data_IF_732858197195
#
_entry.id   IF_732858197195
#
_cell.length_a   1.000
_cell.length_b   1.000
_cell.length_c   1.000
_cell.angle_alpha   90.00
_cell.angle_beta   90.00
_cell.angle_gamma   90.00
#
_symmetry.space_group_name_H-M   'P 1'
#
loop_
_entity.id
_entity.type
_entity.pdbx_description
1 polymer ?
#
# COMPACT_ATOMS: atom_id res chain seq x y z
N UNK A 1 13.78 14.09 0.48
CA UNK A 1 13.70 13.21 -0.69
C UNK A 1 14.92 12.74 -0.67
N UNK A 2 15.53 11.80 -0.85
CA UNK A 2 16.20 11.11 -0.88
C UNK A 2 16.63 10.70 -2.06
N UNK A 3 17.84 10.67 -2.39
CA UNK A 3 18.35 10.00 -4.06
C UNK A 3 19.12 8.96 -3.82
N UNK A 4 19.39 8.06 -4.38
CA UNK A 4 19.94 6.82 -4.03
C UNK A 4 20.68 6.41 -5.58
N UNK A 5 21.51 5.75 -6.34
CA UNK A 5 21.67 5.05 -7.17
C UNK A 5 21.68 3.16 -6.87
N UNK A 6 21.26 2.86 -7.33
CA UNK A 6 21.53 1.33 -6.79
C UNK A 6 21.72 0.47 -8.45
N UNK A 7 22.57 -0.52 -8.71
CA UNK A 7 22.69 -1.58 -9.50
C UNK A 7 21.72 -2.70 -9.24
N UNK A 8 21.50 -3.69 -10.81
CA UNK A 8 21.17 -4.70 -10.40
C UNK A 8 21.51 -5.68 -9.27
N UNK A 9 20.49 -6.21 -8.22
CA UNK A 9 20.96 -7.31 -7.32
C UNK A 9 21.28 -6.50 -5.76
N UNK A 10 21.42 -5.31 -5.91
CA UNK A 10 21.90 -4.22 -4.95
C UNK A 10 19.88 -4.07 -4.76
N UNK A 11 19.99 -3.63 -3.16
CA UNK A 11 18.86 -3.25 -2.41
C UNK A 11 19.04 -2.88 -1.02
N UNK A 12 18.26 -1.55 -0.72
CA UNK A 12 17.56 -0.98 0.13
C UNK A 12 17.18 -0.99 1.76
N UNK A 13 17.46 -0.67 2.52
CA UNK A 13 16.57 -0.64 3.61
C UNK A 13 15.92 0.29 4.51
N UNK A 14 14.55 0.09 4.23
CA UNK A 14 13.89 0.96 5.29
C UNK A 14 12.99 0.98 6.29
N UNK A 15 13.61 1.53 7.27
CA UNK A 15 13.76 1.06 8.68
C UNK A 15 13.82 -0.69 9.24
N UNK A 16 13.52 -1.12 9.82
CA UNK A 16 13.76 -2.32 10.16
C UNK A 16 13.17 -3.47 9.08
N UNK A 17 11.69 -3.58 8.51
CA UNK A 17 11.39 -4.40 8.27
C UNK A 17 11.05 -4.19 6.55
N UNK A 18 11.43 -2.93 6.05
CA UNK A 18 10.86 -2.84 4.52
C UNK A 18 12.62 -2.94 3.47
N UNK A 19 12.42 -4.38 2.89
CA UNK A 19 13.32 -4.23 1.60
C UNK A 19 13.77 -4.19 0.27
N UNK A 20 13.89 -2.89 -0.40
CA UNK A 20 13.97 -2.69 -1.78
C UNK A 20 14.80 -2.89 -2.72
N UNK A 21 15.03 -4.07 -3.24
CA UNK A 21 15.56 -4.66 -4.44
C UNK A 21 15.71 -4.49 -6.06
N UNK A 22 16.59 -3.67 -6.26
CA UNK A 22 16.52 -4.19 -8.05
C UNK A 22 17.07 -5.30 -8.16
N UNK A 23 15.54 -5.80 -9.18
CA UNK A 23 16.07 -7.22 -9.64
C UNK A 23 16.57 -7.12 -10.71
N UNK A 24 16.69 -5.79 -11.84
CA UNK A 24 17.21 -6.13 -12.75
C UNK A 24 16.58 -4.57 -13.54
N UNK A 25 17.34 -4.05 -14.32
CA UNK A 25 17.02 -3.15 -15.67
C UNK A 25 16.65 -3.59 -17.21
N UNK A 26 15.77 -3.43 -17.11
CA UNK A 26 14.91 -3.60 -18.83
C UNK A 26 15.98 -2.78 -19.76
N UNK A 27 16.36 -3.14 -21.11
CA UNK A 27 16.51 -2.43 -22.20
C UNK A 27 16.05 -1.41 -22.72
N UNK A 28 14.60 -1.63 -22.37
CA UNK A 28 14.00 -0.17 -22.61
C UNK A 28 13.49 0.82 -20.67
N UNK A 29 14.44 0.57 -20.46
CA UNK A 29 14.56 1.69 -19.12
C UNK A 29 13.39 1.03 -17.86
N UNK A 30 12.53 -0.25 -18.15
CA UNK A 30 11.95 -0.42 -16.76
C UNK A 30 12.67 -0.97 -16.07
N UNK A 31 12.52 -0.91 -15.12
CA UNK A 31 13.16 -1.35 -13.74
C UNK A 31 12.47 -2.42 -13.24
N UNK A 32 12.80 -3.36 -12.54
CA UNK A 32 12.42 -4.90 -11.67
C UNK A 32 12.68 -4.68 -10.78
N UNK A 33 11.43 -3.78 -9.51
CA UNK A 33 11.61 -3.92 -7.97
C UNK A 33 11.05 -5.41 -7.06
N UNK A 34 11.95 -5.76 -6.36
CA UNK A 34 10.86 -6.35 -4.96
C UNK A 34 11.11 -5.90 -4.29
N UNK A 35 10.28 -6.20 -3.73
CA UNK A 35 9.72 -5.51 -2.52
C UNK A 35 9.45 -6.77 -1.19
N UNK A 36 10.15 -6.34 -0.31
CA UNK A 36 9.79 -7.23 0.54
C UNK A 36 9.67 -6.68 2.14
N UNK A 37 8.29 -6.67 2.50
CA UNK A 37 7.61 -5.99 3.53
C UNK A 37 6.70 -7.06 4.31
N UNK A 38 6.68 -6.69 5.84
CA UNK A 38 5.76 -7.49 6.85
C UNK A 38 3.92 -7.61 5.95
N UNK A 39 3.23 -8.71 6.33
CA UNK A 39 2.14 -8.79 5.58
C UNK A 39 1.00 -7.95 6.29
N UNK A 40 1.53 -7.22 7.11
CA UNK A 40 0.26 -5.85 7.68
C UNK A 40 0.64 -4.35 6.93
N UNK A 41 2.08 -4.76 6.04
CA UNK A 41 1.91 -3.77 5.53
C UNK A 41 1.33 -3.27 4.01
N UNK A 42 0.41 -2.62 3.55
CA UNK A 42 0.13 -2.60 2.01
C UNK A 42 1.25 -2.01 1.25
N UNK A 43 1.48 -2.46 0.08
CA UNK A 43 2.62 -2.16 -0.60
C UNK A 43 1.35 -1.89 -1.90
N UNK A 44 1.40 -0.73 -2.60
CA UNK A 44 0.30 -0.57 -3.53
C UNK A 44 1.27 0.26 -4.51
N UNK A 45 0.71 0.21 -5.99
CA UNK A 45 1.51 1.05 -7.15
C UNK A 45 1.03 2.49 -7.43
N UNK A 46 1.82 3.51 -7.07
CA UNK A 46 1.20 4.75 -6.76
C UNK A 46 -0.40 5.65 -8.17
N UNK A 47 0.20 4.54 -9.33
CA UNK A 47 -1.06 5.04 -9.87
C UNK A 47 -2.52 4.23 -9.61
N UNK A 48 -2.28 3.65 -8.80
CA UNK A 48 -3.66 2.92 -7.83
C UNK A 48 -4.51 4.04 -6.95
N UNK A 49 -3.65 4.50 -6.52
CA UNK A 49 -3.92 5.70 -5.14
C UNK A 49 -5.00 6.47 -6.07
N UNK A 50 -4.67 6.92 -7.21
CA UNK A 50 -5.56 8.10 -7.22
C UNK A 50 -6.75 8.20 -7.78
N UNK A 51 -6.69 6.80 -8.48
CA UNK A 51 -8.28 5.84 -8.94
C UNK A 51 -9.27 5.78 -7.81
N UNK A 52 -8.71 5.11 -6.70
CA UNK A 52 -9.76 4.80 -5.45
C UNK A 52 -9.90 6.24 -4.58
N UNK A 53 -9.60 7.22 -4.46
CA UNK A 53 -9.38 8.32 -3.75
C UNK A 53 -10.15 9.03 -4.65
N UNK A 54 -10.49 9.43 -6.07
CA UNK A 54 -11.50 9.92 -7.12
C UNK A 54 -12.81 9.37 -6.79
N UNK A 55 -12.29 8.04 -6.96
CA UNK A 55 -13.54 7.01 -7.10
C UNK A 55 -14.52 7.41 -6.07
N UNK A 56 -14.48 7.63 -4.83
CA UNK A 56 -14.64 7.57 -3.60
C UNK A 56 -15.63 8.82 -3.28
N UNK A 57 -14.09 9.88 -3.51
CA UNK A 57 -15.14 11.55 -3.81
C UNK A 57 -15.87 11.42 -4.48
N UNK A 58 -16.08 10.83 -6.00
CA UNK A 58 -17.38 10.85 -6.93
C UNK A 58 -18.75 10.33 -6.91
N UNK A 59 -18.15 9.40 -5.83
CA UNK A 59 -19.39 8.63 -4.98
C UNK A 59 -20.39 9.30 -3.86
N UNK A 60 -19.67 9.83 -3.56
CA UNK A 60 -19.86 10.97 -2.11
C UNK A 60 -21.05 12.00 -2.72
N UNK A 61 -20.33 12.84 -3.64
CA UNK A 61 -20.96 13.91 -4.36
C UNK A 61 -21.95 13.50 -5.68
N UNK A 62 -21.95 12.36 -5.70
CA UNK A 62 -23.33 11.83 -6.35
C UNK A 62 -24.60 11.59 -5.63
N UNK A 63 -24.11 11.00 -3.83
CA UNK A 63 -25.01 10.72 -3.37
C UNK A 63 -25.34 11.68 -2.76
N UNK A 64 -25.26 12.94 -2.43
CA UNK A 64 -25.61 13.73 -1.41
C UNK A 64 -25.26 13.67 0.08
N UNK A 65 -24.58 12.48 0.17
CA UNK A 65 -24.00 12.26 1.64
C UNK A 65 -23.47 12.99 1.70
N UNK A 66 -22.77 13.62 3.17
CA UNK A 66 -22.21 14.57 3.66
C UNK A 66 -21.15 13.70 4.42
N UNK A 67 -20.01 13.82 4.07
CA UNK A 67 -18.55 13.50 4.68
C UNK A 67 -18.55 13.07 6.15
N UNK A 68 -18.85 14.07 6.87
CA UNK A 68 -19.23 14.39 8.44
C UNK A 68 -20.15 13.35 8.97
N UNK A 69 -21.13 12.49 8.28
CA UNK A 69 -21.67 11.29 8.70
C UNK A 69 -20.89 9.68 8.26
N UNK A 70 -19.87 9.74 7.98
CA UNK A 70 -19.06 9.06 7.56
C UNK A 70 -17.71 8.86 8.06
N UNK A 71 -17.38 9.55 8.76
CA UNK A 71 -15.88 9.48 9.61
C UNK A 71 -16.16 8.49 10.72
N UNK A 72 -16.92 8.48 11.65
CA UNK A 72 -17.51 7.00 12.79
C UNK A 72 -17.72 6.18 12.32
N UNK A 73 -17.91 5.85 10.48
CA UNK A 73 -17.63 4.03 10.68
C UNK A 73 -16.68 3.71 9.71
N UNK A 74 -15.31 4.91 9.19
CA UNK A 74 -14.57 3.72 8.84
C UNK A 74 -13.67 3.79 10.41
N UNK A 75 -13.74 4.53 11.81
CA UNK A 75 -12.90 4.35 12.82
C UNK A 75 -13.64 2.95 13.14
N UNK A 76 -14.44 2.70 13.14
CA UNK A 76 -15.35 1.42 13.74
C UNK A 76 -14.98 0.02 13.42
N UNK A 77 -13.83 -0.21 12.39
CA UNK A 77 -13.20 -1.13 12.00
C UNK A 77 -12.32 -1.59 12.78
N UNK A 78 -12.95 -2.81 14.43
CA UNK A 78 -12.20 -3.14 14.78
C UNK A 78 -12.00 -4.67 13.96
N UNK A 79 -10.36 -4.73 14.14
CA UNK A 79 -9.96 -5.98 13.86
C UNK A 79 -11.19 -7.03 13.72
N UNK A 80 -10.99 -7.81 12.73
CA UNK A 80 -11.83 -8.70 11.87
C UNK A 80 -11.25 -9.89 13.36
N UNK A 81 -11.62 -10.24 13.79
CA UNK A 81 -10.77 -11.46 14.85
C UNK A 81 -10.62 -12.18 14.27
N UNK A 82 -9.14 -12.98 14.44
CA UNK A 82 -9.07 -13.80 13.75
C UNK A 82 -9.55 -14.99 15.10
N UNK A 83 -10.15 -15.94 14.45
CA UNK A 83 -10.47 -17.12 15.17
C UNK A 83 -9.14 -18.01 15.63
N UNK A 84 -9.23 -18.40 16.87
CA UNK A 84 -8.29 -19.28 17.56
C UNK A 84 -9.56 -20.13 18.15
N UNK A 85 -10.65 -21.21 17.62
CA UNK A 85 -11.19 -22.16 18.39
C UNK A 85 -10.14 -22.91 17.95
N UNK A 86 -9.04 -23.23 17.99
CA UNK A 86 -8.24 -24.87 17.58
C UNK A 86 -7.62 -24.73 18.93
N UNK A 87 -8.36 -25.12 20.17
CA UNK A 87 -7.67 -25.77 21.18
C UNK A 87 -8.98 -26.32 21.62
N UNK A 88 -9.50 -27.76 21.23
CA UNK A 88 -9.94 -28.72 22.44
C UNK A 88 -9.47 -30.13 21.94
#
# INVERSE_FOLDING_TARGET
>A
MLVLSRRADEAIVIGNNIVVRVLGVEKNGQVRLGIEAPRSLRILRHELLQTVGDVNRGALARSGLDLDLLQPMVEQQPQRQQDPSSQS
#
